data_IF_415454116918
#
_entry.id   IF_415454116918
#
_cell.length_a   1.000
_cell.length_b   1.000
_cell.length_c   1.000
_cell.angle_alpha   90.00
_cell.angle_beta   90.00
_cell.angle_gamma   90.00
#
_symmetry.space_group_name_H-M   'P 1'
#
loop_
_entity.id
_entity.type
_entity.pdbx_description
1 polymer ?
#
# COMPACT_ATOMS: atom_id res chain seq x y z
N UNK A 1 -4.99 7.97 21.03
CA UNK A 1 -4.04 9.89 20.10
C UNK A 1 -4.92 10.97 20.41
N UNK A 2 -6.29 10.83 19.93
CA UNK A 2 -7.70 11.71 20.10
C UNK A 2 -8.13 12.06 20.87
N UNK A 3 -8.50 11.39 21.95
CA UNK A 3 -9.01 11.01 23.48
C UNK A 3 -7.82 12.06 23.74
N UNK A 4 -5.99 11.82 23.71
CA UNK A 4 -5.48 12.57 24.55
C UNK A 4 -4.99 14.04 23.85
N UNK A 5 -5.14 14.50 23.00
CA UNK A 5 -5.48 15.74 22.49
C UNK A 5 -4.02 16.18 21.61
N UNK A 6 -3.31 14.48 21.15
CA UNK A 6 -2.10 15.12 20.79
C UNK A 6 -1.72 14.61 19.00
N UNK A 7 -2.96 14.40 18.33
CA UNK A 7 -3.18 14.26 17.09
C UNK A 7 -2.39 15.12 16.05
N UNK A 8 -2.28 16.44 16.47
CA UNK A 8 -1.57 17.60 15.52
C UNK A 8 0.00 17.55 15.89
N UNK A 9 0.55 16.50 16.52
CA UNK A 9 2.11 16.45 17.18
C UNK A 9 2.57 15.41 16.69
N UNK A 10 1.60 13.95 16.17
CA UNK A 10 2.45 13.23 15.88
C UNK A 10 1.70 12.52 14.36
N UNK A 11 2.55 12.39 13.75
CA UNK A 11 2.00 11.35 12.19
C UNK A 11 2.19 10.04 12.30
N UNK A 12 0.56 9.44 12.05
CA UNK A 12 1.05 7.96 12.35
C UNK A 12 1.34 7.07 10.95
N UNK A 13 2.33 6.62 10.79
CA UNK A 13 2.51 5.78 9.35
C UNK A 13 2.65 4.13 9.58
N UNK A 14 1.25 4.00 8.74
CA UNK A 14 0.72 2.48 8.77
C UNK A 14 1.86 1.62 7.82
N UNK A 15 1.99 0.38 8.00
CA UNK A 15 2.81 -0.14 7.44
C UNK A 15 2.55 -2.33 7.45
N UNK A 16 2.72 -2.94 6.70
CA UNK A 16 2.33 -4.59 6.56
C UNK A 16 1.60 -5.13 5.65
N UNK A 17 2.13 -5.38 4.93
CA UNK A 17 1.84 -6.03 3.55
C UNK A 17 0.73 -5.35 2.68
N UNK A 18 1.11 -3.89 2.82
CA UNK A 18 -0.11 -3.15 2.17
C UNK A 18 0.72 -2.99 0.49
N UNK A 19 -0.27 -3.72 -0.50
CA UNK A 19 -0.26 -3.92 -2.05
C UNK A 19 -0.78 -3.08 -2.93
N UNK A 20 -1.89 -2.49 -2.85
CA UNK A 20 -2.45 -1.81 -3.62
C UNK A 20 -3.00 -0.50 -3.07
N UNK A 21 -3.70 0.82 -4.08
CA UNK A 21 -4.25 1.93 -3.75
C UNK A 21 -5.58 1.44 -2.51
N UNK A 22 -6.01 0.41 -2.80
CA UNK A 22 -7.21 0.01 -1.84
C UNK A 22 -6.83 -0.26 -0.30
N UNK A 23 -5.89 -1.01 -0.33
CA UNK A 23 -5.01 -1.23 1.02
C UNK A 23 -4.51 -0.20 1.75
N UNK A 24 -4.11 1.06 0.49
CA UNK A 24 -3.39 2.23 1.11
C UNK A 24 -5.09 3.11 1.49
N UNK A 25 -5.75 3.42 0.59
CA UNK A 25 -7.39 3.96 0.75
C UNK A 25 -7.52 3.60 2.60
N UNK A 26 -7.52 2.23 2.51
CA UNK A 26 -7.88 1.68 4.35
C UNK A 26 -7.73 1.85 5.17
N UNK A 27 -5.67 2.39 4.70
CA UNK A 27 -5.28 2.58 6.07
C UNK A 27 -5.02 3.52 6.08
N UNK A 28 -5.48 5.06 5.27
CA UNK A 28 -5.77 6.38 5.49
C UNK A 28 -7.12 6.43 6.20
N UNK A 29 -7.67 5.91 5.79
CA UNK A 29 -9.48 5.75 6.16
C UNK A 29 -10.19 5.49 7.40
N UNK A 30 -8.73 4.36 8.24
CA UNK A 30 -8.35 4.63 9.79
C UNK A 30 -7.65 4.49 10.40
N UNK A 31 -7.31 6.03 9.92
CA UNK A 31 -6.55 6.95 10.75
C UNK A 31 -5.20 7.22 10.41
N UNK A 32 -4.51 6.50 9.44
CA UNK A 32 -3.19 6.45 9.23
C UNK A 32 -3.13 8.20 7.96
N UNK A 33 -1.93 8.50 8.72
CA UNK A 33 -1.27 9.71 7.86
C UNK A 33 -0.75 9.04 6.47
N UNK A 34 0.06 8.51 6.69
CA UNK A 34 0.92 7.60 5.89
C UNK A 34 1.56 6.54 5.73
N UNK A 35 1.89 6.34 4.58
CA UNK A 35 2.02 4.40 4.48
C UNK A 35 3.22 4.10 4.25
N UNK A 36 4.04 2.98 4.41
CA UNK A 36 4.66 2.11 4.16
C UNK A 36 4.95 1.88 2.90
N UNK A 37 5.61 1.70 1.99
CA UNK A 37 4.91 0.73 1.05
C UNK A 37 6.57 -0.30 0.42
N UNK A 38 7.28 -0.39 1.25
CA UNK A 38 8.55 -1.35 1.27
C UNK A 38 8.78 -2.47 0.72
N UNK A 39 7.62 -3.76 0.75
CA UNK A 39 7.68 -4.49 0.41
C UNK A 39 6.69 -4.91 -1.23
N UNK A 40 5.68 -4.13 -1.67
CA UNK A 40 5.41 -3.95 -2.72
C UNK A 40 6.11 -2.70 -3.87
N UNK A 41 6.91 -2.07 -2.92
CA UNK A 41 7.85 -1.76 -3.88
C UNK A 41 9.12 -2.13 -4.56
N UNK A 42 9.72 -3.08 -3.54
CA UNK A 42 10.53 -4.01 -3.93
C UNK A 42 10.28 -5.08 -4.91
N UNK A 43 8.97 -5.59 -4.78
CA UNK A 43 8.21 -6.40 -5.80
C UNK A 43 7.74 -5.42 -7.35
N UNK A 44 7.34 -4.79 -7.33
CA UNK A 44 7.46 -3.46 -8.36
C UNK A 44 8.61 -3.62 -9.04
N UNK A 45 10.10 -2.81 -8.49
CA UNK A 45 11.31 -3.17 -9.19
C UNK A 45 11.75 -4.39 -9.87
N UNK A 46 11.64 -5.19 -9.16
CA UNK A 46 12.19 -6.37 -9.92
C UNK A 46 11.19 -7.19 -10.87
N UNK A 47 10.17 -7.28 -10.87
CA UNK A 47 8.74 -7.59 -11.32
C UNK A 47 8.86 -7.18 -13.05
N UNK A 48 9.68 -6.52 -13.76
CA UNK A 48 9.90 -6.22 -15.23
C UNK A 48 10.84 -7.34 -15.80
N UNK A 49 11.83 -7.71 -14.83
CA UNK A 49 13.61 -7.87 -14.35
C UNK A 49 12.99 -10.13 -14.90
N UNK A 50 12.23 -10.42 -13.95
CA UNK A 50 11.64 -11.95 -13.86
C UNK A 50 11.94 -12.57 -15.22
N UNK A 51 11.39 -11.72 -16.78
CA UNK A 51 12.10 -13.00 -17.79
C UNK A 51 12.80 -12.85 -18.05
N UNK A 52 14.23 -12.50 -17.17
CA UNK A 52 15.29 -12.64 -17.79
C UNK A 52 15.82 -13.37 -17.20
N UNK A 53 15.17 -14.35 -15.86
CA UNK A 53 15.60 -15.35 -15.11
C UNK A 53 15.11 -16.69 -15.32
N UNK A 54 15.38 -17.82 -14.93
CA UNK A 54 15.21 -19.30 -15.34
C UNK A 54 13.60 -19.07 -14.35
N UNK A 55 12.80 -20.00 -15.17
CA UNK A 55 11.36 -20.18 -14.47
C UNK A 55 11.42 -20.35 -12.89
N UNK A 56 10.51 -19.99 -12.11
CA UNK A 56 10.48 -20.71 -10.97
C UNK A 56 11.58 -19.56 -10.12
N UNK A 57 12.22 -18.64 -10.59
CA UNK A 57 12.95 -18.10 -9.62
C UNK A 57 12.37 -16.70 -8.61
N UNK A 58 12.51 -16.91 -7.46
CA UNK A 58 11.69 -15.93 -6.62
C UNK A 58 12.12 -14.43 -6.92
N UNK A 59 11.42 -13.88 -6.88
CA UNK A 59 11.69 -12.10 -6.91
C UNK A 59 12.92 -11.40 -5.88
N UNK A 60 12.73 -12.56 -4.44
CA UNK A 60 14.04 -11.90 -3.63
C UNK A 60 15.43 -12.01 -3.84
N UNK A 61 15.36 -13.42 -4.74
CA UNK A 61 16.58 -13.51 -5.37
C UNK A 61 17.36 -12.42 -6.14
N UNK A 62 17.21 -11.03 -6.68
CA UNK A 62 17.35 -10.03 -7.23
C UNK A 62 17.82 -9.16 -6.30
N UNK A 63 17.45 -8.48 -4.88
CA UNK A 63 17.83 -7.63 -4.27
C UNK A 63 18.35 -8.04 -2.71
N UNK A 64 17.85 -9.43 -2.48
CA UNK A 64 18.30 -10.11 -0.94
C UNK A 64 20.07 -10.60 -1.01
N UNK A 65 20.58 -9.95 -0.17
CA UNK A 65 22.43 -10.51 0.01
C UNK A 65 22.55 -11.92 -0.44
N UNK A 66 21.24 -13.00 0.08
CA UNK A 66 21.58 -13.51 -0.23
C UNK A 66 21.17 -14.68 -1.47
N UNK A 67 20.65 -14.15 -2.78
CA UNK A 67 19.87 -14.10 -3.31
C UNK A 67 20.95 -14.83 -4.81
N UNK A 68 20.60 -15.87 -5.55
CA UNK A 68 21.85 -15.87 -6.66
C UNK A 68 21.92 -15.11 -7.78
N UNK A 69 20.69 -14.03 -7.99
CA UNK A 69 21.25 -13.21 -9.31
C UNK A 69 21.24 -11.78 -8.94
N UNK A 70 21.54 -11.39 -7.36
CA UNK A 70 21.80 -10.15 -7.29
C UNK A 70 22.55 -9.20 -8.10
N UNK A 71 23.69 -9.64 -8.62
CA UNK A 71 24.65 -9.29 -9.98
C UNK A 71 23.30 -8.78 -11.05
N UNK A 72 22.85 -9.45 -11.59
CA UNK A 72 21.49 -9.26 -12.46
C UNK A 72 20.59 -7.84 -12.54
N UNK A 73 20.39 -7.25 -11.25
CA UNK A 73 19.51 -6.31 -10.59
C UNK A 73 19.96 -5.25 -12.23
N UNK A 74 18.54 -4.85 -12.69
CA UNK A 74 19.35 -3.50 -12.99
C UNK A 74 18.18 -2.58 -12.73
N UNK A 75 19.05 -1.60 -11.69
CA UNK A 75 19.09 -0.59 -10.90
C UNK A 75 17.93 1.08 -11.43
N UNK A 76 18.47 0.64 -12.87
CA UNK A 76 17.64 1.77 -13.54
C UNK A 76 16.21 1.51 -14.32
N UNK A 77 15.84 0.15 -15.09
CA UNK A 77 14.98 -0.96 -14.97
C UNK A 77 14.19 -0.82 -13.76
N UNK A 78 14.08 -0.81 -12.66
CA UNK A 78 13.94 -1.42 -11.17
C UNK A 78 13.60 0.34 -10.91
N UNK A 79 14.21 1.62 -10.81
CA UNK A 79 13.65 2.81 -10.31
C UNK A 79 12.67 3.49 -11.52
N UNK A 80 12.76 3.00 -12.79
CA UNK A 80 11.38 3.50 -13.46
C UNK A 80 10.06 2.75 -13.16
N UNK A 81 10.32 0.75 -12.70
CA UNK A 81 9.29 0.20 -12.62
C UNK A 81 8.83 0.52 -11.27
N UNK A 82 9.56 1.10 -10.18
CA UNK A 82 8.77 2.06 -8.71
C UNK A 82 8.12 3.15 -8.73
N UNK A 83 9.07 3.88 -9.67
CA UNK A 83 8.21 5.14 -10.51
C UNK A 83 6.78 4.75 -10.70
N UNK A 84 6.71 4.30 -11.50
CA UNK A 84 5.62 3.99 -12.43
C UNK A 84 4.34 3.08 -11.53
N UNK A 85 4.64 2.44 -10.87
CA UNK A 85 3.93 1.75 -9.55
C UNK A 85 3.52 3.19 -8.55
N UNK A 86 4.70 3.62 -8.36
CA UNK A 86 4.14 5.07 -7.38
C UNK A 86 2.85 5.66 -8.10
N UNK A 87 3.26 5.94 -9.60
CA UNK A 87 2.43 7.09 -10.04
C UNK A 87 0.72 6.38 -10.70
N UNK A 88 0.71 4.99 -10.83
CA UNK A 88 -0.22 4.30 -10.86
C UNK A 88 -1.05 3.98 -9.84
N UNK A 89 -0.75 4.27 -8.28
CA UNK A 89 -1.21 3.88 -7.11
C UNK A 89 -1.81 5.12 -6.98
N UNK A 90 -1.16 6.22 -7.38
CA UNK A 90 -1.66 7.49 -6.71
C UNK A 90 -2.86 8.25 -7.95
N UNK A 91 -2.69 7.82 -9.35
CA UNK A 91 -3.83 8.08 -10.24
C UNK A 91 -5.00 6.97 -9.53
N UNK A 92 -4.89 5.67 -8.92
CA UNK A 92 -6.15 4.82 -8.63
C UNK A 92 -6.96 5.58 -6.98
N UNK A 93 -5.47 5.88 -6.10
CA UNK A 93 -5.71 6.32 -5.09
C UNK A 93 -6.90 7.90 -5.73
N UNK A 94 -6.68 8.34 -6.26
CA UNK A 94 -7.52 9.64 -6.70
C UNK A 94 -8.86 9.35 -7.57
N UNK A 95 -8.57 8.20 -8.14
CA UNK A 95 -10.44 7.85 -8.84
C UNK A 95 -10.79 7.61 -7.71
N UNK A 96 -10.75 6.65 -6.75
CA UNK A 96 -11.12 6.17 -5.61
C UNK A 96 -11.71 7.25 -4.39
N UNK A 97 -10.88 8.25 -4.71
CA UNK A 97 -11.28 9.56 -3.94
C UNK A 97 -12.46 10.46 -4.54
N UNK A 98 -12.44 10.02 -6.10
CA UNK A 98 -13.23 10.48 -6.50
C UNK A 98 -14.85 10.19 -7.15
N UNK A 99 -14.33 8.76 -6.67
CA UNK A 99 -15.75 7.64 -6.92
C UNK A 99 -16.47 7.85 -5.27
N UNK A 100 -16.04 7.95 -3.85
CA UNK A 100 -16.85 8.55 -3.15
C UNK A 100 -16.93 9.80 -3.23
N UNK A 101 -17.02 10.65 -3.92
CA UNK A 101 -17.06 12.46 -4.01
C UNK A 101 -16.27 12.98 -3.38
N UNK A 102 -14.70 13.01 -2.99
CA UNK A 102 -14.19 13.13 -2.36
C UNK A 102 -12.79 13.80 -3.67
N UNK A 103 -12.38 15.01 -2.81
CA UNK A 103 -11.52 15.69 -3.64
C UNK A 103 -10.10 15.45 -2.87
N UNK A 104 -9.89 15.34 -2.45
CA UNK A 104 -8.67 14.31 -0.98
C UNK A 104 -8.52 13.31 -0.55
N UNK A 105 -7.52 12.26 -1.03
CA UNK A 105 -7.69 10.99 -0.17
C UNK A 105 -7.47 11.05 0.96
N UNK A 106 -6.63 11.85 2.11
CA UNK A 106 -7.12 12.04 3.47
C UNK A 106 -8.69 12.64 3.64
N UNK A 107 -9.35 12.73 3.11
CA UNK A 107 -11.11 13.04 3.20
C UNK A 107 -11.61 11.42 3.36
N UNK A 108 -11.02 10.43 3.13
CA UNK A 108 -11.58 9.16 2.93
C UNK A 108 -11.53 8.43 4.31
N UNK A 109 -12.69 8.24 4.64
CA UNK A 109 -13.22 7.73 6.42
C UNK A 109 -13.56 6.54 6.27
N UNK A 110 -14.02 6.04 7.51
CA UNK A 110 -14.28 4.87 8.04
C UNK A 110 -15.60 4.45 7.20
N UNK A 111 -16.72 5.81 7.20
CA UNK A 111 -17.52 5.36 6.73
C UNK A 111 -18.28 5.32 5.46
N UNK A 112 -16.89 5.36 4.78
CA UNK A 112 -16.66 5.24 2.85
C UNK A 112 -16.31 3.40 3.11
N UNK A 113 -16.49 2.89 3.81
CA UNK A 113 -16.24 1.41 3.71
C UNK A 113 -16.86 0.23 4.61
N UNK A 114 -17.15 -0.87 4.52
CA UNK A 114 -17.64 -1.98 5.51
C UNK A 114 -16.61 -3.18 6.08
N UNK A 115 -16.76 -3.06 7.00
CA UNK A 115 -16.50 -4.36 7.69
C UNK A 115 -16.81 -5.83 6.78
N UNK A 116 -16.63 -7.07 6.89
CA UNK A 116 -16.94 -8.24 5.84
C UNK A 116 -16.93 -9.33 6.93
N UNK A 117 -16.79 -9.04 8.38
CA UNK A 117 -16.24 -9.69 9.55
C UNK A 117 -17.01 -9.24 10.76
N UNK A 118 -17.62 -9.34 11.70
CA UNK A 118 -17.82 -9.37 13.03
C UNK A 118 -16.62 -8.54 13.81
N UNK A 119 -15.74 -9.47 13.47
CA UNK A 119 -14.16 -9.40 14.34
C UNK A 119 -13.46 -8.03 13.89
N UNK A 120 -13.31 -7.95 12.05
CA UNK A 120 -12.82 -6.46 11.56
C UNK A 120 -13.60 -5.80 12.52
N UNK A 121 -15.28 -5.29 12.07
CA UNK A 121 -15.91 -4.72 12.59
C UNK A 121 -15.74 -4.14 14.36
N UNK A 122 -15.65 -5.01 15.36
CA UNK A 122 -15.10 -4.80 16.48
C UNK A 122 -13.79 -4.02 16.46
N UNK A 123 -12.45 -4.40 15.66
CA UNK A 123 -11.51 -3.91 16.11
C UNK A 123 -11.33 -2.80 15.53
N UNK A 124 -11.94 -2.44 14.33
CA UNK A 124 -11.86 -0.65 13.66
C UNK A 124 -12.55 0.09 13.48
N UNK A 125 -14.09 -0.65 14.34
CA UNK A 125 -14.44 0.48 14.25
C UNK A 125 -15.99 0.58 13.20
N UNK A 126 -15.53 0.07 12.01
CA UNK A 126 -16.31 0.11 10.71
C UNK A 126 -17.19 -0.43 10.63
N UNK A 127 -18.65 -0.36 10.19
CA UNK A 127 -20.11 -0.44 9.92
C UNK A 127 -19.74 -2.52 9.25
N UNK A 128 -20.59 -2.88 9.94
CA UNK A 128 -20.34 -4.37 9.45
C UNK A 128 -21.41 -4.04 8.16
N UNK A 129 -20.90 -5.32 7.16
CA UNK A 129 -21.29 -5.06 5.73
C UNK A 129 -23.13 -6.26 5.35
N UNK A 130 -23.37 -6.58 6.92
CA UNK A 130 -24.77 -7.21 7.10
C UNK A 130 -25.18 -7.26 8.41
N UNK A 131 -26.36 -7.41 8.93
CA UNK A 131 -26.65 -7.61 10.07
C UNK A 131 -27.24 -9.14 10.61
#
# INVERSE_FOLDING_TARGET
MIERGVSDHIDLIATGALRDAGDIAKVLAVGADAVYIGGSALLAMVYPQLDGLPAGTNPDQLFLYTGEYVDKLDVEQGAIAVAKFIRASTIELQLLAQTLGKDNIHSIQSDDMVALSHQIAEITGVALAYT
#
